data_IF_443123597170
#
_entry.id   IF_443123597170
#
_cell.length_a   1.000
_cell.length_b   1.000
_cell.length_c   1.000
_cell.angle_alpha   90.00
_cell.angle_beta   90.00
_cell.angle_gamma   90.00
#
_symmetry.space_group_name_H-M   'P 1'
#
loop_
_entity.id
_entity.type
_entity.pdbx_description
1 polymer ?
#
# COMPACT_ATOMS: atom_id res chain seq x y z
N UNK A 1 7.77 -33.91 9.23
CA UNK A 1 8.17 -32.79 9.97
C UNK A 1 7.29 -32.62 12.10
N UNK A 2 8.70 -32.13 12.80
CA UNK A 2 8.85 -32.63 14.07
C UNK A 2 7.58 -31.62 14.61
N UNK A 3 7.04 -32.28 15.86
CA UNK A 3 6.04 -31.75 17.15
C UNK A 3 7.08 -30.57 17.35
N UNK A 4 6.58 -29.36 17.57
CA UNK A 4 7.97 -28.46 17.94
C UNK A 4 7.03 -27.92 19.25
N UNK A 5 7.24 -28.15 20.46
CA UNK A 5 6.75 -27.58 21.70
C UNK A 5 7.30 -26.83 22.38
N UNK A 6 6.99 -25.89 23.09
CA UNK A 6 7.46 -24.47 23.83
C UNK A 6 6.64 -24.30 24.62
N UNK A 7 7.13 -23.70 26.05
CA UNK A 7 6.97 -23.01 26.89
C UNK A 7 5.36 -22.13 26.32
N UNK A 8 4.55 -21.67 27.63
CA UNK A 8 3.26 -20.70 27.26
C UNK A 8 4.09 -19.11 27.41
N UNK A 9 5.28 -18.97 27.86
CA UNK A 9 5.97 -17.91 28.09
C UNK A 9 6.46 -17.48 26.52
N UNK A 10 7.49 -18.79 26.03
CA UNK A 10 7.92 -18.02 24.58
C UNK A 10 6.65 -17.95 23.83
N UNK A 11 5.71 -18.61 23.61
CA UNK A 11 4.72 -18.70 22.83
C UNK A 11 4.34 -17.30 22.64
N UNK A 12 3.46 -16.87 23.94
CA UNK A 12 3.05 -15.72 24.51
C UNK A 12 4.17 -14.71 23.77
N UNK A 13 5.32 -14.66 23.79
CA UNK A 13 6.72 -13.51 23.23
C UNK A 13 6.46 -13.11 22.04
N UNK A 14 6.84 -14.91 21.57
CA UNK A 14 6.86 -14.85 19.57
C UNK A 14 5.43 -14.30 19.22
N UNK A 15 4.39 -14.33 19.64
CA UNK A 15 3.00 -13.94 19.21
C UNK A 15 3.08 -12.82 19.23
N UNK A 16 3.32 -11.81 20.22
CA UNK A 16 3.75 -11.12 20.36
C UNK A 16 4.57 -10.02 19.42
N UNK A 17 6.00 -10.97 19.13
CA UNK A 17 6.89 -10.27 17.76
C UNK A 17 6.02 -10.88 16.54
N UNK A 18 5.32 -11.76 16.10
CA UNK A 18 4.59 -12.16 14.94
C UNK A 18 3.00 -10.70 14.44
N UNK A 19 2.54 -10.42 15.59
CA UNK A 19 1.81 -9.52 15.18
C UNK A 19 2.19 -7.88 15.37
N UNK A 20 3.80 -7.30 16.02
CA UNK A 20 4.06 -6.44 15.66
C UNK A 20 4.47 -6.40 14.29
N UNK A 21 5.69 -7.42 13.79
CA UNK A 21 5.71 -7.46 12.39
C UNK A 21 4.97 -7.01 11.39
N UNK A 22 3.85 -7.99 11.64
CA UNK A 22 2.18 -8.13 10.70
C UNK A 22 2.09 -6.62 10.49
N UNK A 23 1.92 -5.93 11.46
CA UNK A 23 1.67 -4.55 11.91
C UNK A 23 2.24 -3.15 11.19
N UNK A 24 3.97 -3.67 11.30
CA UNK A 24 4.83 -3.24 10.77
C UNK A 24 4.39 -3.51 8.79
N UNK A 25 4.74 -4.21 8.39
CA UNK A 25 5.20 -4.96 7.50
C UNK A 25 3.41 -4.29 6.68
N UNK A 26 2.46 -4.57 7.07
CA UNK A 26 1.37 -4.02 6.56
C UNK A 26 1.42 -2.34 6.00
N UNK A 27 2.07 -1.61 7.08
CA UNK A 27 2.16 -0.40 6.94
C UNK A 27 2.74 0.16 6.32
N UNK A 28 4.74 -0.76 5.68
CA UNK A 28 5.05 -0.63 4.94
C UNK A 28 4.85 -0.56 3.61
N UNK A 29 3.82 -1.90 3.15
CA UNK A 29 3.38 -2.32 1.81
C UNK A 29 2.41 -1.22 1.96
N UNK A 30 1.87 -0.80 2.88
CA UNK A 30 0.26 0.49 2.44
C UNK A 30 1.38 1.91 2.05
N UNK A 31 2.42 1.97 1.99
CA UNK A 31 3.17 3.43 2.09
C UNK A 31 3.84 3.09 0.82
N UNK A 32 4.80 2.25 0.66
CA UNK A 32 5.13 1.80 -0.62
C UNK A 32 4.35 1.59 -2.20
N UNK A 33 3.12 1.27 -1.79
CA UNK A 33 1.71 1.59 -2.65
C UNK A 33 0.82 2.76 -2.66
N UNK A 34 1.50 4.23 -2.42
CA UNK A 34 0.84 5.23 -2.10
C UNK A 34 1.20 5.53 -3.87
N UNK A 35 0.45 5.31 -4.95
CA UNK A 35 0.45 5.77 -5.96
C UNK A 35 0.30 7.37 -6.02
N UNK A 36 1.14 7.72 -6.75
CA UNK A 36 1.18 9.26 -6.68
C UNK A 36 0.19 9.95 -7.59
N UNK A 37 -1.01 9.68 -7.71
CA UNK A 37 -1.94 10.12 -8.79
C UNK A 37 -1.63 11.49 -8.90
N UNK A 38 -1.22 12.73 -8.49
CA UNK A 38 -1.03 14.05 -8.66
C UNK A 38 0.40 14.25 -9.54
N UNK A 39 1.36 13.44 -8.64
CA UNK A 39 2.59 12.92 -9.96
C UNK A 39 2.43 12.93 -11.33
N UNK A 40 1.41 11.83 -11.30
CA UNK A 40 1.33 10.91 -12.88
C UNK A 40 0.39 11.97 -13.75
N UNK A 41 -0.45 13.00 -13.06
CA UNK A 41 -1.68 14.04 -13.30
C UNK A 41 -0.39 15.17 -13.85
N UNK A 42 0.21 15.70 -12.95
CA UNK A 42 1.71 16.67 -13.07
C UNK A 42 1.88 16.55 -14.70
N UNK A 43 2.79 15.21 -14.54
CA UNK A 43 4.04 14.88 -15.92
C UNK A 43 3.16 14.51 -17.17
N UNK A 44 1.59 14.20 -17.28
CA UNK A 44 0.50 14.44 -18.75
C UNK A 44 0.63 15.51 -18.59
N UNK A 45 0.33 16.72 -17.79
CA UNK A 45 -0.26 17.99 -18.08
C UNK A 45 0.65 18.81 -18.79
N UNK A 46 2.63 18.59 -18.15
CA UNK A 46 3.61 19.19 -18.64
C UNK A 46 3.61 18.61 -19.94
N UNK A 47 2.95 17.61 -20.60
CA UNK A 47 3.27 17.20 -22.35
C UNK A 47 2.43 18.33 -23.28
N UNK A 48 1.60 18.79 -22.40
CA UNK A 48 0.64 19.86 -23.08
C UNK A 48 0.14 19.17 -24.48
N UNK A 49 -0.16 17.79 -24.50
CA UNK A 49 -1.12 16.54 -25.42
C UNK A 49 -2.26 16.56 -25.25
N UNK A 50 -2.51 16.50 -24.24
CA UNK A 50 -4.06 16.11 -23.23
C UNK A 50 -4.76 17.31 -23.23
N UNK A 51 -6.03 16.60 -23.71
CA UNK A 51 -7.36 17.70 -23.39
C UNK A 51 -7.54 17.87 -21.57
N UNK A 52 -8.02 18.65 -20.77
CA UNK A 52 -8.37 19.07 -19.88
C UNK A 52 -9.71 17.74 -19.27
N UNK A 53 -10.05 17.34 -20.22
CA UNK A 53 -11.15 16.20 -19.45
C UNK A 53 -10.86 15.10 -20.01
N UNK A 54 -9.84 14.97 -20.77
CA UNK A 54 -8.50 13.38 -20.71
C UNK A 54 -7.97 13.39 -19.48
N UNK A 55 -7.56 14.30 -18.46
CA UNK A 55 -7.06 14.77 -17.22
C UNK A 55 -7.36 14.20 -16.52
N UNK A 56 -8.97 14.88 -16.26
CA UNK A 56 -9.87 14.74 -15.51
C UNK A 56 -10.39 12.71 -15.17
N UNK A 57 -10.78 12.80 -16.79
CA UNK A 57 -10.89 11.12 -16.48
C UNK A 57 -9.60 10.03 -16.44
N UNK A 58 -8.88 10.70 -16.57
CA UNK A 58 -7.52 9.43 -15.85
C UNK A 58 -7.42 9.73 -14.17
N UNK A 59 -6.98 11.11 -13.75
CA UNK A 59 -7.56 11.57 -12.76
C UNK A 59 -8.47 10.26 -11.70
N UNK A 60 -9.87 10.04 -12.19
CA UNK A 60 -10.65 9.60 -11.65
C UNK A 60 -10.29 8.08 -11.63
N UNK A 61 -9.98 7.55 -12.85
CA UNK A 61 -9.34 6.26 -13.46
C UNK A 61 -8.52 5.87 -12.09
N UNK A 62 -7.26 6.45 -12.08
CA UNK A 62 -6.61 6.28 -11.09
C UNK A 62 -6.70 6.50 -9.27
N UNK A 63 -7.90 7.17 -9.08
CA UNK A 63 -8.66 7.18 -8.06
C UNK A 63 -9.09 5.90 -7.52
N UNK A 64 -10.07 5.41 -8.70
CA UNK A 64 -10.65 4.13 -8.71
C UNK A 64 -9.81 2.89 -8.53
N UNK A 65 -9.01 3.15 -9.18
CA UNK A 65 -7.77 1.65 -9.59
C UNK A 65 -7.01 1.77 -7.94
N UNK A 66 -6.64 2.49 -7.84
CA UNK A 66 -5.75 2.80 -6.62
C UNK A 66 -5.76 1.82 -5.50
N UNK A 67 -5.27 1.00 -5.09
CA UNK A 67 -5.40 0.25 -3.83
C UNK A 67 -5.31 0.48 -2.97
N UNK A 68 -5.00 1.55 -2.40
CA UNK A 68 -5.29 2.70 -1.15
C UNK A 68 -6.87 2.72 -0.47
N UNK A 69 -8.05 2.30 -0.97
CA UNK A 69 -8.43 2.05 -0.18
C UNK A 69 -8.60 1.50 1.07
N UNK A 70 -8.86 2.62 2.20
CA UNK A 70 -9.09 2.62 3.14
C UNK A 70 -10.61 1.42 3.91
#
# INVERSE_FOLDING_TARGET
MGTITISKTEYSKLKRQSDAYKKLSSRLFEFIVKDPIEEIINDFQKTNLYTKEFLSDLEDGLKRSSYARK
#
